data_IF_955878409457
#
_entry.id   IF_955878409457
#
_cell.length_a   1.000
_cell.length_b   1.000
_cell.length_c   1.000
_cell.angle_alpha   90.00
_cell.angle_beta   90.00
_cell.angle_gamma   90.00
#
_symmetry.space_group_name_H-M   'P 1'
#
loop_
_entity.id
_entity.type
_entity.pdbx_description
1 polymer ?
#
# COMPACT_ATOMS: atom_id res chain seq x y z
N UNK A 1 -20.08 -20.40 -55.71
CA UNK A 1 -18.92 -20.75 -55.01
C UNK A 1 -17.79 -19.37 -55.13
N UNK A 2 -18.33 -18.95 -53.13
CA UNK A 2 -17.29 -18.13 -52.61
C UNK A 2 -17.45 -18.60 -51.50
N UNK A 3 -16.77 -19.45 -50.73
CA UNK A 3 -16.35 -19.83 -49.09
C UNK A 3 -16.19 -18.84 -48.34
N UNK A 4 -17.05 -19.37 -46.73
CA UNK A 4 -16.88 -18.28 -45.70
C UNK A 4 -16.31 -19.46 -45.02
N UNK A 5 -14.73 -18.72 -44.60
CA UNK A 5 -13.92 -19.23 -44.30
C UNK A 5 -14.23 -18.79 -42.37
N UNK A 6 -14.47 -20.20 -41.40
CA UNK A 6 -14.86 -19.89 -40.21
C UNK A 6 -13.19 -20.59 -39.69
N UNK A 7 -12.78 -20.05 -38.32
CA UNK A 7 -12.20 -20.90 -37.23
C UNK A 7 -11.28 -19.28 -36.79
N UNK A 8 -11.18 -18.88 -35.46
CA UNK A 8 -11.53 -19.28 -33.94
C UNK A 8 -9.90 -18.59 -33.65
N UNK A 9 -9.71 -18.99 -32.48
CA UNK A 9 -8.91 -18.62 -31.45
C UNK A 9 -8.80 -16.92 -30.31
N UNK A 10 -8.83 -16.51 -29.50
CA UNK A 10 -8.73 -17.27 -28.27
C UNK A 10 -9.62 -16.44 -27.13
N UNK A 11 -9.85 -17.08 -25.98
CA UNK A 11 -10.52 -17.16 -25.14
C UNK A 11 -9.65 -16.27 -24.03
N UNK A 12 -9.66 -14.83 -23.60
CA UNK A 12 -8.78 -14.61 -22.35
C UNK A 12 -10.09 -14.45 -21.62
N UNK A 13 -10.08 -14.32 -20.26
CA UNK A 13 -10.68 -14.55 -19.21
C UNK A 13 -9.91 -13.25 -18.76
N UNK A 14 -10.37 -11.79 -18.65
CA UNK A 14 -9.93 -10.76 -17.61
C UNK A 14 -11.20 -10.88 -16.35
N UNK A 15 -10.99 -11.76 -15.83
CA UNK A 15 -11.30 -11.50 -14.35
C UNK A 15 -10.39 -10.07 -14.30
N UNK A 16 -11.22 -8.79 -14.53
CA UNK A 16 -10.85 -7.53 -13.47
C UNK A 16 -10.74 -8.11 -12.07
N UNK A 17 -9.80 -8.11 -11.37
CA UNK A 17 -10.04 -8.09 -9.99
C UNK A 17 -10.25 -6.25 -10.59
N UNK A 18 -11.24 -6.34 -9.66
CA UNK A 18 -11.95 -4.81 -9.28
C UNK A 18 -11.15 -3.95 -8.86
N UNK A 19 -9.87 -2.97 -9.67
CA UNK A 19 -9.41 -1.72 -9.06
C UNK A 19 -10.18 -1.28 -7.63
N UNK A 20 -9.37 -2.06 -6.38
CA UNK A 20 -10.07 -1.35 -4.96
C UNK A 20 -9.84 -0.02 -4.63
N UNK A 21 -9.59 0.43 -5.91
CA UNK A 21 -9.38 1.99 -6.09
C UNK A 21 -10.01 2.40 -7.22
N UNK A 22 -11.37 3.81 -7.29
CA UNK A 22 -11.64 4.57 -8.42
C UNK A 22 -11.09 5.54 -8.47
N UNK A 23 -10.34 6.31 -9.24
CA UNK A 23 -10.46 7.56 -9.40
C UNK A 23 -9.59 8.11 -10.96
N UNK A 24 -10.38 8.66 -11.57
CA UNK A 24 -9.99 9.23 -12.94
C UNK A 24 -8.95 9.02 -13.59
N UNK A 25 -8.70 8.97 -14.33
CA UNK A 25 -7.28 8.78 -14.97
C UNK A 25 -6.93 9.97 -15.96
N UNK A 26 -8.13 10.96 -16.11
CA UNK A 26 -7.52 12.18 -16.26
C UNK A 26 -8.62 13.39 -15.95
N UNK A 27 -8.44 14.62 -15.58
CA UNK A 27 -9.31 15.41 -15.56
C UNK A 27 -8.93 17.35 -16.41
N UNK A 28 -9.98 17.39 -16.99
CA UNK A 28 -9.80 18.76 -17.37
C UNK A 28 -10.94 19.75 -16.74
N UNK A 29 -10.13 20.76 -16.52
CA UNK A 29 -11.25 21.96 -16.14
C UNK A 29 -10.90 23.33 -16.57
N UNK A 30 -11.67 24.45 -16.89
CA UNK A 30 -10.99 25.63 -17.60
C UNK A 30 -10.44 26.45 -16.25
N UNK A 31 -9.45 27.67 -16.19
CA UNK A 31 -9.11 28.30 -15.41
C UNK A 31 -10.36 29.07 -14.57
N UNK A 32 -9.85 29.38 -13.64
CA UNK A 32 -11.52 30.18 -12.46
C UNK A 32 -12.84 28.85 -12.61
N UNK A 33 -12.48 28.09 -13.11
CA UNK A 33 -13.83 26.88 -12.60
C UNK A 33 -13.06 25.90 -11.45
N UNK A 34 -14.69 25.44 -10.90
CA UNK A 34 -14.41 24.70 -9.38
C UNK A 34 -13.83 23.22 -10.45
N UNK A 35 -13.55 22.05 -9.64
CA UNK A 35 -13.37 20.90 -9.96
C UNK A 35 -13.21 19.79 -9.06
N UNK A 36 -14.11 18.52 -9.01
CA UNK A 36 -14.22 17.83 -7.63
C UNK A 36 -13.08 16.49 -8.34
N UNK A 37 -12.44 16.12 -7.73
CA UNK A 37 -11.89 14.55 -8.16
C UNK A 37 -11.91 13.48 -7.18
N UNK A 38 -12.85 13.06 -7.58
CA UNK A 38 -13.17 11.65 -7.09
C UNK A 38 -12.21 10.25 -6.68
N UNK A 39 -11.97 10.41 -5.38
CA UNK A 39 -11.67 9.06 -4.45
C UNK A 39 -12.56 8.47 -4.06
N UNK A 40 -12.38 6.68 -4.58
CA UNK A 40 -13.12 5.95 -3.84
C UNK A 40 -12.20 4.74 -3.79
N UNK A 41 -12.08 4.27 -2.16
CA UNK A 41 -11.60 3.07 -2.37
C UNK A 41 -12.84 1.62 -2.08
N UNK A 42 -12.40 0.28 -2.16
CA UNK A 42 -14.00 -0.73 -1.66
C UNK A 42 -13.50 -1.28 -0.66
N UNK A 43 -12.67 -0.89 0.16
CA UNK A 43 -11.80 -1.12 1.10
C UNK A 43 -12.51 -1.00 2.39
N UNK A 44 -11.88 -1.23 3.62
CA UNK A 44 -12.04 -0.54 4.96
C UNK A 44 -11.06 0.45 5.97
N UNK A 45 -10.38 1.10 4.63
CA UNK A 45 -8.82 1.45 5.33
C UNK A 45 -9.55 2.49 6.17
N UNK A 46 -9.17 3.63 7.45
CA UNK A 46 -9.10 4.22 7.99
C UNK A 46 -9.07 5.33 7.56
N UNK A 47 -7.28 5.53 7.17
CA UNK A 47 -6.33 6.40 6.28
C UNK A 47 -6.59 6.65 5.13
N UNK A 48 -7.31 7.79 4.68
CA UNK A 48 -6.99 8.04 3.30
C UNK A 48 -6.15 9.06 3.12
N UNK A 49 -5.04 9.50 2.05
CA UNK A 49 -4.24 10.84 2.01
C UNK A 49 -5.00 11.18 0.48
N UNK A 50 -4.75 12.81 0.14
CA UNK A 50 -4.66 13.55 -1.40
C UNK A 50 -3.03 13.99 -1.24
N UNK A 51 -2.25 13.55 -2.06
CA UNK A 51 -0.87 14.27 -2.35
C UNK A 51 -0.89 14.62 -4.00
N UNK A 52 0.02 15.79 -4.05
CA UNK A 52 0.18 16.38 -4.84
C UNK A 52 1.52 16.06 -6.15
N UNK A 53 1.48 16.19 -6.84
CA UNK A 53 2.83 15.90 -7.75
C UNK A 53 3.31 16.87 -8.86
N UNK A 54 3.91 17.83 -8.68
CA UNK A 54 4.42 18.65 -10.26
C UNK A 54 5.47 17.89 -10.79
N UNK A 55 5.12 18.04 -12.16
CA UNK A 55 6.24 17.70 -13.25
C UNK A 55 7.88 18.05 -12.82
N UNK A 56 8.63 17.03 -12.42
CA UNK A 56 9.85 17.28 -11.54
C UNK A 56 9.85 17.29 -10.40
N UNK A 57 8.68 17.72 -9.62
CA UNK A 57 8.81 17.84 -7.83
C UNK A 57 8.60 16.51 -7.42
N UNK A 58 8.62 16.48 -6.39
CA UNK A 58 8.34 15.73 -4.81
C UNK A 58 7.09 15.27 -4.42
N UNK A 59 6.45 14.75 -4.00
CA UNK A 59 4.94 14.45 -3.76
C UNK A 59 4.84 15.01 -1.94
N UNK A 60 3.55 15.91 -2.29
CA UNK A 60 3.44 16.81 -1.41
C UNK A 60 1.87 15.88 -1.01
N UNK A 61 1.78 16.69 0.52
CA UNK A 61 0.44 15.90 0.83
C UNK A 61 -0.33 17.24 0.93
N UNK A 62 -1.60 16.91 0.56
CA UNK A 62 -2.68 17.80 0.85
C UNK A 62 -4.00 17.76 1.90
N UNK A 63 -3.91 16.67 1.86
CA UNK A 63 -4.90 16.34 3.01
C UNK A 63 -4.69 14.61 3.23
N UNK A 64 -5.36 14.50 4.85
CA UNK A 64 -5.47 13.32 5.49
C UNK A 64 -6.64 13.18 6.39
N UNK A 65 -7.16 12.43 6.08
CA UNK A 65 -8.53 11.94 6.51
C UNK A 65 -8.20 10.27 7.60
N UNK A 66 -8.06 10.85 8.99
CA UNK A 66 -7.98 9.09 9.60
C UNK A 66 -9.32 8.60 9.70
N UNK A 67 -9.95 8.83 9.75
CA UNK A 67 -11.20 7.80 10.01
C UNK A 67 -13.04 8.77 9.69
N UNK A 68 -13.49 7.74 9.46
CA UNK A 68 -15.14 8.46 9.20
C UNK A 68 -15.51 9.36 9.88
N UNK A 69 -15.92 10.51 9.27
CA UNK A 69 -16.82 11.33 10.38
C UNK A 69 -16.10 12.41 11.17
N UNK A 70 -14.63 12.45 10.62
CA UNK A 70 -13.52 13.28 11.03
C UNK A 70 -13.30 14.06 10.00
N UNK A 71 -12.71 15.48 9.92
CA UNK A 71 -12.66 16.60 9.70
C UNK A 71 -10.83 15.72 8.97
N UNK A 72 -10.78 16.28 7.97
CA UNK A 72 -9.44 15.83 7.19
C UNK A 72 -8.13 17.33 7.72
N UNK A 73 -7.45 16.54 8.51
CA UNK A 73 -5.99 17.43 8.42
C UNK A 73 -5.45 18.21 7.25
N UNK A 74 -5.39 19.18 6.99
CA UNK A 74 -4.94 20.30 5.96
C UNK A 74 -3.80 20.76 6.22
N UNK A 75 -2.97 20.18 4.55
CA UNK A 75 -1.48 20.03 5.03
C UNK A 75 -1.09 20.89 3.54
N UNK A 76 -2.56 21.40 2.73
CA UNK A 76 -2.05 21.89 1.72
C UNK A 76 -1.98 23.50 1.85
N UNK A 77 -2.42 24.10 2.60
CA UNK A 77 -2.50 25.22 3.36
C UNK A 77 -3.08 26.21 2.25
N UNK A 78 -3.95 26.17 1.34
CA UNK A 78 -4.28 26.87 0.33
C UNK A 78 -6.10 26.51 0.48
N UNK A 79 -6.79 27.66 0.52
CA UNK A 79 -7.95 28.13 1.08
C UNK A 79 -9.02 27.40 -0.34
N UNK A 80 -8.51 27.43 -1.46
CA UNK A 80 -9.18 27.11 -3.05
C UNK A 80 -9.43 25.50 -3.04
N UNK A 81 -8.43 25.07 -1.89
CA UNK A 81 -8.31 23.09 -1.74
C UNK A 81 -9.24 22.87 -0.53
N UNK A 82 -10.27 21.67 -0.75
CA UNK A 82 -10.48 21.08 0.69
C UNK A 82 -11.07 19.69 -0.04
N UNK A 83 -11.50 18.84 0.96
CA UNK A 83 -11.39 17.77 0.87
C UNK A 83 -12.21 17.24 2.47
N UNK A 84 -13.51 15.96 2.25
CA UNK A 84 -14.35 16.41 3.29
C UNK A 84 -14.50 14.75 3.21
N UNK A 85 -14.27 13.75 4.25
CA UNK A 85 -14.65 12.19 3.77
C UNK A 85 -16.26 12.03 4.56
N UNK A 86 -17.01 11.93 3.41
CA UNK A 86 -18.50 11.38 3.48
C UNK A 86 -18.84 10.28 4.27
N UNK A 87 -17.43 9.49 3.97
CA UNK A 87 -17.82 8.10 4.56
C UNK A 87 -16.47 7.44 3.84
N UNK A 88 -16.05 6.11 4.72
CA UNK A 88 -15.14 5.44 4.37
C UNK A 88 -14.70 5.32 3.26
N UNK A 89 -15.65 5.04 2.29
CA UNK A 89 -15.48 4.76 0.70
C UNK A 89 -15.22 5.78 -0.06
N UNK A 90 -15.04 7.04 0.58
CA UNK A 90 -14.91 8.48 -0.49
C UNK A 90 -14.80 9.33 0.29
N UNK A 91 -13.68 9.75 -0.55
CA UNK A 91 -12.82 10.90 -0.01
C UNK A 91 -12.46 11.91 -0.97
N UNK A 92 -13.33 12.48 -1.52
CA UNK A 92 -13.09 13.61 -2.67
C UNK A 92 -12.13 15.17 -2.59
N UNK A 93 -11.45 15.36 -3.64
CA UNK A 93 -10.41 16.71 -3.16
C UNK A 93 -11.65 17.81 -4.09
N UNK A 94 -12.18 18.56 -3.79
CA UNK A 94 -12.84 20.02 -4.11
C UNK A 94 -11.45 20.78 -4.64
N UNK A 95 -11.53 21.42 -6.07
CA UNK A 95 -10.52 22.68 -5.62
C UNK A 95 -11.01 23.99 -6.42
N UNK A 96 -11.40 24.93 -5.87
CA UNK A 96 -11.84 26.08 -6.06
C UNK A 96 -11.00 27.20 -7.27
N UNK A 97 -11.86 27.79 -8.28
CA UNK A 97 -10.73 28.99 -8.66
C UNK A 97 -9.27 28.33 -9.25
N UNK A 98 -9.71 27.16 -10.46
CA UNK A 98 -8.19 26.71 -10.68
C UNK A 98 -7.56 27.70 -11.32
N UNK A 99 -6.36 27.31 -11.11
CA UNK A 99 -4.63 28.16 -11.59
C UNK A 99 -4.23 27.36 -12.86
N UNK A 100 -3.54 27.68 -13.65
CA UNK A 100 -2.90 27.15 -14.70
C UNK A 100 -1.54 26.40 -13.54
N UNK A 101 -0.98 26.89 -12.25
CA UNK A 101 -0.14 26.35 -11.78
C UNK A 101 -0.59 25.13 -10.77
N UNK A 102 -1.85 24.91 -10.74
CA UNK A 102 -2.32 23.85 -10.48
C UNK A 102 -2.69 22.33 -10.92
N UNK A 103 -1.69 22.78 -12.64
CA UNK A 103 -1.58 21.82 -13.96
C UNK A 103 -0.62 20.46 -12.75
N UNK A 104 -1.13 19.26 -11.87
CA UNK A 104 -0.12 18.37 -11.74
C UNK A 104 -1.07 16.47 -11.70
N UNK A 105 -0.38 15.81 -11.05
CA UNK A 105 -0.84 14.91 -10.89
C UNK A 105 -1.04 14.59 -9.93
N UNK A 106 -2.54 14.21 -9.00
CA UNK A 106 -2.98 14.43 -8.03
C UNK A 106 -3.48 12.58 -7.51
N UNK A 107 -2.70 12.48 -6.44
CA UNK A 107 -3.03 10.80 -5.94
C UNK A 107 -3.39 10.99 -4.81
N UNK A 108 -4.85 10.07 -5.08
CA UNK A 108 -5.73 9.90 -3.80
C UNK A 108 -4.95 8.31 -3.62
N UNK A 109 -4.69 8.09 -1.90
CA UNK A 109 -4.39 6.51 -1.67
C UNK A 109 -5.37 6.41 -0.66
N UNK A 110 -5.05 5.17 -0.23
CA UNK A 110 -5.82 4.43 1.29
C UNK A 110 -4.12 4.06 2.10
N UNK A 111 -4.27 3.93 2.76
CA UNK A 111 -2.57 3.22 3.36
C UNK A 111 -3.48 2.12 4.85
N UNK A 112 -3.04 1.13 5.12
CA UNK A 112 -2.57 0.15 5.57
C UNK A 112 -2.15 0.98 7.04
N UNK A 113 -2.71 0.52 8.26
CA UNK A 113 -1.75 0.93 9.34
C UNK A 113 -0.69 -0.70 9.78
N UNK A 114 0.42 -0.43 9.72
CA UNK A 114 1.39 -1.26 10.14
C UNK A 114 1.67 -1.35 11.53
N UNK A 115 1.90 -2.30 12.21
CA UNK A 115 2.95 -1.92 13.66
C UNK A 115 3.19 -3.16 14.37
N UNK A 116 4.89 -2.93 14.41
CA UNK A 116 5.27 -3.99 15.08
C UNK A 116 5.14 -4.11 16.72
N UNK A 117 5.56 -5.46 17.06
CA UNK A 117 5.76 -5.31 18.60
C UNK A 117 6.08 -6.27 19.14
N UNK A 118 7.31 -6.41 19.86
CA UNK A 118 7.89 -5.13 20.25
C UNK A 118 8.53 -4.54 18.72
N UNK A 119 8.38 -3.04 19.12
CA UNK A 119 9.31 -2.46 18.06
C UNK A 119 11.14 -2.53 18.20
N UNK A 120 11.30 -3.00 19.58
CA UNK A 120 12.87 -3.08 19.45
C UNK A 120 13.23 -3.79 20.50
N UNK A 121 14.24 -4.62 20.11
CA UNK A 121 14.95 -6.11 20.91
C UNK A 121 15.93 -6.36 21.27
N UNK A 122 16.40 -6.42 22.31
CA UNK A 122 17.92 -6.57 22.48
C UNK A 122 17.76 -7.85 23.06
N UNK A 123 18.45 -8.81 22.38
CA UNK A 123 18.88 -10.30 22.42
C UNK A 123 20.25 -10.50 22.88
N UNK A 124 20.43 -11.54 24.20
CA UNK A 124 21.75 -12.54 23.63
C UNK A 124 21.86 -13.29 22.80
N UNK A 125 22.72 -13.76 21.93
CA UNK A 125 22.79 -15.24 21.18
C UNK A 125 22.09 -16.06 21.86
N UNK A 126 21.43 -17.36 20.77
CA UNK A 126 20.66 -18.15 21.44
C UNK A 126 19.52 -18.11 22.14
N UNK A 127 18.91 -16.07 22.50
CA UNK A 127 17.96 -16.41 23.14
C UNK A 127 16.73 -16.28 21.95
N UNK A 128 15.23 -16.66 22.62
CA UNK A 128 14.21 -16.88 21.88
C UNK A 128 13.95 -15.29 21.41
N UNK A 129 13.46 -14.99 20.36
CA UNK A 129 12.61 -13.93 19.84
C UNK A 129 10.71 -14.45 19.23
N UNK A 130 10.36 -13.27 19.31
CA UNK A 130 8.99 -13.59 18.73
C UNK A 130 8.80 -11.93 18.63
N UNK A 131 8.23 -11.69 17.31
CA UNK A 131 7.69 -10.42 16.98
C UNK A 131 6.80 -10.29 16.13
N UNK A 132 5.71 -9.72 16.47
CA UNK A 132 4.07 -9.56 15.86
C UNK A 132 4.03 -8.59 14.82
N UNK A 133 3.59 -8.71 13.91
CA UNK A 133 3.29 -7.38 12.76
C UNK A 133 1.46 -7.31 12.44
N UNK A 134 1.09 -6.65 13.09
CA UNK A 134 -0.24 -6.25 13.50
C UNK A 134 -0.56 -5.04 11.97
N UNK A 135 -1.33 -5.34 11.35
CA UNK A 135 -1.34 -4.81 9.97
C UNK A 135 -3.36 -4.43 9.61
N UNK A 136 -4.02 -3.24 10.48
CA UNK A 136 -5.42 -2.88 9.93
C UNK A 136 -5.65 -2.56 9.16
N UNK A 137 -6.44 -2.20 8.00
CA UNK A 137 -7.10 -1.17 7.20
C UNK A 137 -8.18 -2.42 6.23
N UNK A 138 -7.76 -3.39 6.26
CA UNK A 138 -7.77 -4.59 5.12
C UNK A 138 -7.90 -5.70 5.99
N UNK A 139 -8.85 -6.42 5.41
CA UNK A 139 -9.73 -7.85 6.08
C UNK A 139 -8.85 -8.96 5.71
N UNK A 140 -7.98 -8.69 4.76
CA UNK A 140 -7.36 -9.50 4.55
C UNK A 140 -5.92 -9.46 3.67
N UNK A 141 -5.02 -8.77 4.12
CA UNK A 141 -3.74 -8.05 3.25
C UNK A 141 -2.62 -9.16 3.14
N UNK A 142 -2.15 -8.86 2.01
CA UNK A 142 -0.41 -9.77 2.12
C UNK A 142 0.21 -8.79 2.94
N UNK A 143 1.08 -9.67 3.49
CA UNK A 143 1.67 -9.50 4.73
C UNK A 143 3.39 -9.89 4.65
N UNK A 144 4.10 -9.11 4.83
CA UNK A 144 5.77 -9.07 4.16
C UNK A 144 6.91 -8.97 5.34
N UNK A 145 7.83 -10.33 5.65
CA UNK A 145 9.07 -9.95 6.05
C UNK A 145 9.95 -9.52 5.84
N UNK A 146 10.38 -8.36 6.13
CA UNK A 146 11.95 -8.25 4.82
C UNK A 146 12.85 -8.28 6.72
N UNK A 147 14.13 -8.47 5.60
CA UNK A 147 15.40 -8.75 6.22
C UNK A 147 16.52 -7.22 6.28
N UNK A 148 17.46 -6.44 6.71
CA UNK A 148 18.37 -5.73 6.28
C UNK A 148 19.38 -6.61 6.98
N UNK A 149 20.55 -6.30 6.51
CA UNK A 149 21.82 -6.51 6.68
C UNK A 149 22.72 -5.46 6.20
N UNK A 150 24.02 -5.09 6.83
CA UNK A 150 25.02 -4.49 5.97
C UNK A 150 25.35 -5.02 4.73
N UNK A 151 25.62 -6.37 4.17
CA UNK A 151 26.23 -7.14 3.11
C UNK A 151 24.86 -7.45 2.02
N UNK A 152 23.89 -7.86 3.02
CA UNK A 152 22.54 -7.90 1.55
C UNK A 152 21.68 -7.00 0.97
N UNK A 153 21.61 -5.82 2.36
CA UNK A 153 20.42 -4.89 2.21
C UNK A 153 19.07 -5.50 2.36
N UNK A 154 18.17 -4.55 2.03
CA UNK A 154 17.12 -5.09 2.20
C UNK A 154 16.23 -5.90 1.41
N UNK A 155 15.78 -6.91 1.57
CA UNK A 155 15.44 -7.91 1.23
C UNK A 155 13.99 -9.07 1.74
N UNK A 156 13.00 -9.13 0.60
CA UNK A 156 11.59 -10.07 1.04
C UNK A 156 11.97 -11.50 1.71
N UNK A 157 11.94 -11.32 3.07
CA UNK A 157 12.42 -13.15 3.41
C UNK A 157 11.09 -14.15 3.29
N UNK A 158 10.12 -13.05 4.29
CA UNK A 158 8.91 -14.33 4.10
C UNK A 158 7.67 -13.27 3.80
N UNK A 159 6.82 -13.82 3.04
CA UNK A 159 5.67 -13.39 2.59
C UNK A 159 4.23 -14.19 3.15
N UNK A 160 2.91 -13.45 2.86
CA UNK A 160 1.74 -14.43 3.59
C UNK A 160 0.74 -13.75 2.73
N UNK A 161 0.02 -14.23 2.27
CA UNK A 161 -1.25 -13.82 1.42
C UNK A 161 -3.03 -14.01 1.84
N UNK A 162 -2.52 -14.73 3.32
CA UNK A 162 -3.75 -15.09 4.18
C UNK A 162 -3.44 -16.03 5.41
N UNK A 163 -4.37 -16.30 6.29
CA UNK A 163 -4.40 -17.00 7.73
C UNK A 163 -3.68 -18.57 7.06
N UNK A 164 -2.71 -19.34 7.67
CA UNK A 164 -1.96 -20.30 7.43
C UNK A 164 -0.81 -20.13 6.49
N UNK A 165 -1.24 -19.36 4.85
CA UNK A 165 -0.62 -19.47 3.80
C UNK A 165 1.11 -18.12 4.56
N UNK A 166 2.04 -19.23 4.28
CA UNK A 166 3.55 -18.40 4.70
C UNK A 166 4.88 -19.00 3.70
N UNK A 167 5.32 -18.17 2.73
CA UNK A 167 6.12 -18.97 1.81
C UNK A 167 7.13 -17.84 2.06
N UNK A 168 8.41 -18.61 2.35
CA UNK A 168 8.71 -19.53 2.91
C UNK A 168 8.63 -19.93 4.33
N UNK A 169 8.28 -20.85 4.75
CA UNK A 169 7.71 -21.06 6.41
C UNK A 169 8.80 -20.78 7.32
N UNK A 170 9.86 -21.56 6.78
CA UNK A 170 11.39 -21.43 7.78
C UNK A 170 12.32 -21.08 6.63
N UNK A 171 13.63 -19.96 7.26
CA UNK A 171 14.62 -20.04 6.51
C UNK A 171 15.80 -19.81 7.60
N UNK A 172 17.02 -20.24 7.37
CA UNK A 172 17.69 -20.68 8.74
C UNK A 172 17.57 -20.60 10.39
N UNK A 173 17.56 -20.24 10.92
CA UNK A 173 16.85 -20.63 12.71
C UNK A 173 15.59 -19.67 12.21
N UNK A 174 14.79 -18.58 11.25
CA UNK A 174 13.73 -18.16 11.11
C UNK A 174 12.88 -18.86 11.02
N UNK A 175 11.15 -18.56 11.48
CA UNK A 175 10.00 -19.12 11.23
C UNK A 175 9.07 -17.78 11.06
N UNK A 176 8.39 -18.02 10.03
CA UNK A 176 7.07 -16.59 10.09
C UNK A 176 5.63 -17.93 10.64
N UNK A 177 4.42 -17.34 10.75
CA UNK A 177 3.29 -17.87 10.76
C UNK A 177 2.45 -16.96 10.93
N UNK A 178 1.01 -16.98 10.19
CA UNK A 178 0.01 -16.28 10.29
C UNK A 178 -1.23 -16.64 10.80
N UNK A 179 -1.29 -16.56 11.95
CA UNK A 179 -2.23 -16.98 13.14
C UNK A 179 -3.42 -16.42 12.78
N UNK A 180 -3.79 -15.46 11.95
CA UNK A 180 -4.65 -14.78 11.62
C UNK A 180 -4.96 -13.27 10.63
N UNK A 181 -6.12 -12.96 9.84
CA UNK A 181 -5.72 -12.05 8.79
C UNK A 181 -5.16 -10.23 9.27
N UNK A 182 -5.16 -10.31 10.47
CA UNK A 182 -4.72 -9.16 10.50
C UNK A 182 -2.87 -9.04 11.49
N UNK A 183 -2.53 -10.37 11.49
CA UNK A 183 -1.32 -10.63 12.86
C UNK A 183 -0.38 -11.51 11.50
N UNK A 184 1.00 -10.84 11.33
CA UNK A 184 1.83 -12.03 10.78
C UNK A 184 2.88 -11.72 11.59
N UNK A 185 3.31 -13.31 12.09
CA UNK A 185 4.35 -13.33 13.34
C UNK A 185 5.81 -14.24 12.69
N UNK A 186 6.63 -13.11 13.25
CA UNK A 186 8.22 -14.11 12.92
C UNK A 186 8.78 -14.71 14.32
N UNK A 187 9.22 -15.31 14.49
CA UNK A 187 9.86 -16.37 15.26
C UNK A 187 11.44 -16.90 15.68
N UNK A 188 11.95 -17.04 16.28
CA UNK A 188 13.16 -17.85 16.49
C UNK A 188 13.44 -18.30 17.63
N UNK A 189 13.84 -19.99 18.04
CA UNK A 189 14.39 -20.19 19.11
C UNK A 189 15.49 -20.08 19.28
N UNK A 190 16.69 -18.97 18.82
CA UNK A 190 17.98 -18.77 19.53
C UNK A 190 18.04 -17.75 18.07
N UNK A 191 19.18 -16.21 18.65
CA UNK A 191 19.19 -15.48 17.45
C UNK A 191 20.92 -15.82 17.45
N UNK A 192 21.41 -15.64 16.45
CA UNK A 192 22.48 -15.54 16.04
C UNK A 192 23.30 -14.05 16.35
N UNK A 193 24.64 -14.04 16.37
CA UNK A 193 25.33 -12.81 16.93
C UNK A 193 25.74 -11.90 15.95
N UNK A 194 24.62 -11.99 14.69
CA UNK A 194 24.72 -10.64 13.47
C UNK A 194 23.66 -9.89 14.15
N UNK A 195 24.02 -8.55 13.54
CA UNK A 195 22.76 -7.55 13.57
C UNK A 195 22.10 -7.56 11.96
N UNK A 196 20.97 -7.52 12.33
CA UNK A 196 19.92 -7.99 11.55
C UNK A 196 19.18 -6.38 11.93
N UNK A 197 18.18 -6.17 10.74
CA UNK A 197 16.96 -5.28 11.19
C UNK A 197 15.51 -5.81 10.49
N UNK A 198 14.71 -6.42 11.06
CA UNK A 198 13.40 -6.53 10.92
C UNK A 198 12.48 -6.03 10.44
N UNK A 199 11.62 -5.92 9.55
CA UNK A 199 10.88 -4.59 9.07
C UNK A 199 9.81 -5.35 8.29
N UNK A 200 8.18 -5.29 9.27
CA UNK A 200 7.34 -5.45 8.28
C UNK A 200 6.47 -4.47 7.60
N UNK A 201 5.38 -5.28 6.33
CA UNK A 201 4.88 -4.82 5.77
C UNK A 201 3.00 -5.20 5.35
N UNK A 202 2.30 -4.46 4.87
CA UNK A 202 1.16 -5.03 4.54
C UNK A 202 1.07 -4.33 3.16
N UNK A 203 0.42 -5.03 2.37
CA UNK A 203 -0.21 -4.57 1.13
C UNK A 203 -1.44 -5.35 0.37
N UNK A 204 -2.68 -4.46 0.46
CA UNK A 204 -3.63 -4.78 -0.27
C UNK A 204 -3.65 -5.65 -1.95
N UNK A 205 -2.68 -4.93 -2.27
CA UNK A 205 -2.16 -5.24 -4.06
C UNK A 205 -0.54 -5.35 -4.17
N UNK A 206 -0.57 -6.66 -4.36
CA UNK A 206 0.43 -7.71 -4.76
C UNK A 206 0.32 -8.77 -5.69
N UNK A 207 0.65 -8.43 -6.71
CA UNK A 207 0.56 -9.77 -7.84
C UNK A 207 1.56 -10.91 -7.85
N UNK A 208 1.01 -11.58 -7.57
CA UNK A 208 2.20 -13.30 -7.46
C UNK A 208 3.31 -12.82 -7.99
N UNK A 209 3.79 -12.50 -9.06
CA UNK A 209 5.04 -12.15 -9.77
C UNK A 209 5.96 -10.98 -9.54
N UNK A 210 5.70 -10.13 -8.50
CA UNK A 210 6.86 -9.45 -8.09
C UNK A 210 6.82 -8.86 -6.57
N UNK A 211 6.84 -9.83 -5.67
CA UNK A 211 7.17 -10.13 -4.23
C UNK A 211 8.86 -10.13 -4.08
N UNK A 212 9.66 -10.25 -4.93
CA UNK A 212 10.93 -10.42 -5.45
C UNK A 212 10.98 -8.87 -5.65
N UNK A 213 10.38 -7.71 -5.83
CA UNK A 213 10.69 -6.72 -6.67
C UNK A 213 10.38 -5.26 -5.99
N UNK A 214 10.54 -5.84 -4.14
CA UNK A 214 9.83 -4.88 -3.78
C UNK A 214 11.04 -3.62 -2.78
N UNK A 215 12.34 -4.10 -3.99
CA UNK A 215 13.39 -2.93 -4.02
C UNK A 215 13.03 -2.25 -5.43
N UNK A 216 12.43 -0.78 -5.19
CA UNK A 216 12.50 0.12 -6.26
C UNK A 216 13.95 0.70 -6.12
N UNK A 217 14.53 -0.20 -7.12
CA UNK A 217 15.47 0.65 -7.23
C UNK A 217 15.32 1.17 -8.83
N UNK A 218 14.56 2.59 -8.54
CA UNK A 218 14.51 3.63 -9.66
C UNK A 218 16.02 3.94 -10.56
N UNK A 219 16.07 3.54 -11.63
CA UNK A 219 17.11 3.99 -12.74
C UNK A 219 17.05 5.39 -12.78
N UNK A 220 18.10 5.76 -12.41
CA UNK A 220 18.21 7.56 -12.33
C UNK A 220 18.28 7.80 -14.17
#
# INVERSE_FOLDING_TARGET
>A
MQLLIALHLLFFITQTLAAVFRQDAFAVARKGSAIRLPCLQEGTHEYMYWYRQFAGGGLAVLYLSRYEGMDADNESQDPRFSAVRPNRQNFPLNITGLQLTDTAVYYCVDLLQVQQSPLDLVLHPGSPMKVTCSVQGSSNPNTFWYRWTPTEGIHCVFYSVGTGQVEPAKVDEFSASRPNNSHFVLESAGVGTGLAVWYCAGSTHGNKSKAGRCTINSPL
#
